data_IF_325851992881
#
_entry.id   IF_325851992881
#
_cell.length_a   1.000
_cell.length_b   1.000
_cell.length_c   1.000
_cell.angle_alpha   90.00
_cell.angle_beta   90.00
_cell.angle_gamma   90.00
#
_symmetry.space_group_name_H-M   'P 1'
#
loop_
_entity.id
_entity.type
_entity.pdbx_description
1 polymer ?
#
# COMPACT_ATOMS: atom_id res chain seq x y z
N UNK A 1 -4.19 -19.94 -2.85
CA UNK A 1 -5.15 -19.99 -3.54
C UNK A 1 -5.55 -18.96 -4.11
N UNK A 2 -5.65 -19.08 -5.75
CA UNK A 2 -5.68 -17.36 -6.24
C UNK A 2 -7.57 -16.64 -5.58
N UNK A 3 -7.59 -15.63 -5.88
CA UNK A 3 -9.13 -15.41 -5.69
C UNK A 3 -9.25 -15.15 -7.11
N UNK A 4 -10.19 -15.67 -7.41
CA UNK A 4 -10.67 -15.51 -8.81
C UNK A 4 -12.27 -15.19 -8.72
N UNK A 5 -13.17 -14.61 -10.33
CA UNK A 5 -14.30 -13.90 -10.19
C UNK A 5 -15.17 -14.85 -9.68
N UNK A 6 -14.99 -16.29 -10.53
CA UNK A 6 -15.82 -17.58 -9.98
C UNK A 6 -16.14 -17.77 -8.62
N UNK A 7 -15.14 -18.00 -7.56
CA UNK A 7 -14.73 -17.77 -5.92
C UNK A 7 -15.74 -16.88 -5.39
N UNK A 8 -15.27 -15.52 -6.13
CA UNK A 8 -15.93 -14.31 -5.30
C UNK A 8 -17.61 -14.54 -5.51
N UNK A 9 -18.30 -14.95 -6.87
CA UNK A 9 -19.64 -15.28 -7.20
C UNK A 9 -20.06 -16.00 -6.33
N UNK A 10 -19.68 -17.21 -6.00
CA UNK A 10 -19.94 -18.35 -5.54
C UNK A 10 -19.73 -18.57 -3.78
N UNK A 11 -19.35 -17.42 -3.48
CA UNK A 11 -18.95 -17.35 -2.14
C UNK A 11 -20.42 -16.70 -1.06
N UNK A 12 -20.40 -16.95 -0.10
CA UNK A 12 -21.82 -16.61 0.50
C UNK A 12 -21.91 -14.79 0.46
N UNK A 13 -22.85 -14.57 0.24
CA UNK A 13 -23.22 -12.83 0.31
C UNK A 13 -24.68 -13.12 1.40
N UNK A 14 -24.34 -11.96 2.51
CA UNK A 14 -25.37 -11.91 3.37
C UNK A 14 -25.53 -10.89 3.95
N UNK A 15 -27.10 -10.92 4.94
CA UNK A 15 -27.26 -9.17 5.15
C UNK A 15 -26.35 -9.75 6.42
N UNK A 16 -25.35 -8.79 7.40
CA UNK A 16 -24.86 -8.95 8.45
C UNK A 16 -26.01 -7.87 9.78
N UNK A 17 -25.69 -8.39 11.21
CA UNK A 17 -26.14 -7.74 12.19
C UNK A 17 -26.13 -6.34 12.42
N UNK A 18 -25.41 -5.54 11.55
CA UNK A 18 -24.99 -4.00 11.28
C UNK A 18 -25.64 -4.00 9.83
N UNK A 19 -26.41 -4.52 9.36
CA UNK A 19 -27.47 -3.86 7.96
C UNK A 19 -26.26 -4.03 7.12
N UNK A 20 -24.59 -4.51 7.03
CA UNK A 20 -24.16 -4.61 5.97
C UNK A 20 -24.13 -5.64 4.94
N UNK A 21 -24.09 -5.21 3.81
CA UNK A 21 -24.23 -6.84 2.65
C UNK A 21 -22.37 -7.39 2.91
N UNK A 22 -22.33 -7.89 3.58
CA UNK A 22 -21.33 -9.00 3.76
C UNK A 22 -20.60 -10.09 2.64
N UNK A 23 -19.47 -10.21 1.95
CA UNK A 23 -19.20 -11.19 1.57
C UNK A 23 -17.95 -12.27 2.10
N UNK A 24 -18.56 -13.35 2.37
CA UNK A 24 -17.44 -13.99 3.04
C UNK A 24 -16.87 -15.08 2.32
N UNK A 25 -15.43 -14.78 2.26
CA UNK A 25 -14.06 -15.30 1.99
C UNK A 25 -13.21 -15.86 3.25
N UNK A 26 -13.20 -15.99 3.43
CA UNK A 26 -12.77 -16.98 4.71
C UNK A 26 -12.37 -18.34 4.43
N UNK A 27 -10.66 -18.48 5.29
CA UNK A 27 -10.22 -19.54 4.97
C UNK A 27 -10.14 -20.09 3.79
N UNK A 28 -10.30 -19.87 2.82
CA UNK A 28 -9.97 -20.05 1.27
C UNK A 28 -8.06 -20.29 0.68
N UNK A 29 -7.29 -19.81 2.02
CA UNK A 29 -6.19 -19.66 1.71
C UNK A 29 -5.73 -18.73 -0.03
N UNK A 30 -6.08 -17.46 0.30
CA UNK A 30 -6.16 -16.75 -0.32
C UNK A 30 -4.86 -16.10 -0.55
N UNK A 31 -3.88 -16.00 -1.63
CA UNK A 31 -2.48 -15.25 -1.06
C UNK A 31 -2.44 -13.45 -1.58
N UNK A 32 -3.01 -13.16 -2.70
CA UNK A 32 -2.96 -11.93 -3.13
C UNK A 32 -4.70 -11.36 -3.46
N UNK A 33 -5.34 -10.21 -2.88
CA UNK A 33 -6.47 -9.64 -3.23
C UNK A 33 -6.21 -9.07 -4.96
N UNK A 34 -7.23 -9.80 -5.23
CA UNK A 34 -7.45 -9.72 -6.71
C UNK A 34 -9.05 -9.61 -7.03
N UNK A 35 -9.21 -9.33 -8.41
CA UNK A 35 -11.05 -9.33 -9.21
C UNK A 35 -11.62 -8.72 -8.19
N UNK A 36 -11.35 -7.84 -7.47
CA UNK A 36 -12.22 -7.42 -6.32
C UNK A 36 -13.48 -6.44 -7.30
N UNK A 37 -13.45 -6.33 -8.03
CA UNK A 37 -14.33 -5.57 -8.66
C UNK A 37 -15.92 -6.45 -8.92
N UNK A 38 -15.69 -8.12 -8.96
CA UNK A 38 -17.26 -8.20 -8.78
C UNK A 38 -17.69 -8.53 -7.31
N UNK A 39 -16.87 -7.70 -6.33
CA UNK A 39 -17.39 -7.27 -5.05
C UNK A 39 -18.01 -6.05 -4.73
N UNK A 40 -18.21 -5.27 -5.99
CA UNK A 40 -18.59 -3.99 -5.84
C UNK A 40 -20.25 -3.39 -5.07
N UNK A 41 -20.63 -4.38 -4.89
CA UNK A 41 -22.20 -4.32 -4.02
C UNK A 41 -21.76 -4.83 -2.94
N UNK A 42 -21.09 -4.82 -2.41
CA UNK A 42 -20.64 -5.70 -0.53
C UNK A 42 -20.65 -4.46 -0.30
N UNK A 43 -20.79 -4.04 1.15
CA UNK A 43 -20.44 -3.17 2.38
C UNK A 43 -19.44 -3.88 3.48
N UNK A 44 -19.43 -5.16 3.55
CA UNK A 44 -18.54 -5.97 4.07
C UNK A 44 -17.54 -6.81 3.50
N UNK A 45 -16.31 -6.79 3.73
CA UNK A 45 -15.98 -7.92 3.29
C UNK A 45 -14.79 -8.78 4.08
N UNK A 46 -14.93 -10.16 4.49
CA UNK A 46 -14.13 -11.09 5.53
C UNK A 46 -13.21 -11.72 4.30
N UNK A 47 -12.18 -11.69 4.54
CA UNK A 47 -10.87 -12.41 4.44
C UNK A 47 -10.00 -13.08 5.49
N UNK A 48 -10.40 -13.37 6.71
CA UNK A 48 -9.91 -13.95 7.56
C UNK A 48 -9.45 -15.10 7.11
N UNK A 49 -8.99 -15.84 7.90
CA UNK A 49 -7.66 -16.75 8.01
C UNK A 49 -7.21 -17.51 6.43
N UNK A 50 -6.59 -16.09 5.86
CA UNK A 50 -6.07 -16.40 4.29
C UNK A 50 -4.73 -16.54 4.71
N UNK A 51 -4.12 -16.29 3.30
CA UNK A 51 -2.33 -16.16 2.96
C UNK A 51 -2.35 -15.18 2.59
N UNK A 52 -2.35 -13.75 2.97
CA UNK A 52 -2.63 -12.80 2.00
C UNK A 52 -1.55 -12.12 2.69
N UNK A 53 -0.01 -11.18 1.71
CA UNK A 53 0.75 -10.65 2.30
C UNK A 53 0.91 -9.08 2.58
N UNK A 54 -0.02 -8.87 1.11
CA UNK A 54 0.01 -7.26 1.41
C UNK A 54 -1.59 -6.88 1.16
N UNK A 55 -1.92 -5.93 1.59
CA UNK A 55 -3.08 -5.47 1.82
C UNK A 55 -2.98 -4.33 0.56
N UNK A 56 -3.80 -4.37 -0.47
CA UNK A 56 -3.46 -3.41 -1.47
C UNK A 56 -4.74 -4.08 -2.56
N UNK A 57 -4.59 -3.65 -4.07
CA UNK A 57 -4.93 -4.19 -5.29
C UNK A 57 -6.42 -3.93 -5.33
N UNK A 58 -7.59 -3.12 -4.92
CA UNK A 58 -8.83 -3.17 -4.81
C UNK A 58 -8.72 -1.71 -5.85
N UNK A 59 -10.18 -2.07 -6.49
CA UNK A 59 -10.48 -0.99 -7.50
C UNK A 59 -11.15 -0.23 -6.69
N UNK A 60 -11.65 0.74 -7.34
CA UNK A 60 -12.77 2.17 -6.87
C UNK A 60 -13.77 1.06 -5.77
N UNK A 61 -14.11 0.93 -5.09
CA UNK A 61 -14.91 0.50 -4.17
C UNK A 61 -15.88 1.63 -3.07
N UNK A 62 -16.53 2.60 -3.26
CA UNK A 62 -17.03 3.54 -2.58
C UNK A 62 -18.24 3.31 -1.27
N UNK A 63 -18.18 1.48 -2.13
CA UNK A 63 -19.67 0.83 -0.81
C UNK A 63 -18.81 0.55 0.25
N UNK A 64 -17.55 -0.27 0.36
CA UNK A 64 -17.03 -0.53 1.36
C UNK A 64 -16.16 0.10 2.60
N UNK A 65 -17.14 -0.19 3.69
CA UNK A 65 -16.97 0.29 4.79
C UNK A 65 -16.47 -0.62 5.85
N UNK A 66 -16.68 -1.89 5.70
CA UNK A 66 -16.08 -3.03 6.75
C UNK A 66 -14.75 -3.83 6.27
N UNK A 67 -14.20 -3.83 6.49
CA UNK A 67 -12.73 -5.18 5.74
C UNK A 67 -11.90 -5.48 6.89
N UNK A 68 -12.56 -7.32 7.03
CA UNK A 68 -11.65 -8.47 8.21
C UNK A 68 -10.55 -8.38 7.18
N UNK A 69 -9.66 -8.74 8.14
CA UNK A 69 -8.41 -9.24 7.69
C UNK A 69 -7.31 -9.89 8.58
N UNK A 70 -8.44 -10.37 9.49
CA UNK A 70 -7.61 -11.41 10.58
C UNK A 70 -6.76 -12.14 10.22
N UNK A 71 -5.64 -13.15 10.87
CA UNK A 71 -5.34 -14.02 10.70
C UNK A 71 -4.91 -14.25 9.65
N UNK A 72 -3.95 -13.03 8.74
CA UNK A 72 -3.23 -13.44 7.65
C UNK A 72 -1.96 -12.98 7.40
N UNK A 73 -1.51 -12.64 6.68
CA UNK A 73 0.53 -12.89 6.98
C UNK A 73 0.91 -10.85 5.83
N UNK A 74 0.02 -9.85 6.42
CA UNK A 74 -0.11 -8.94 5.67
C UNK A 74 1.11 -7.97 7.04
N UNK A 75 2.33 -7.64 5.95
CA UNK A 75 3.28 -7.04 6.36
C UNK A 75 3.27 -5.52 5.27
N UNK A 76 2.54 -5.09 5.05
CA UNK A 76 2.53 -3.93 3.68
C UNK A 76 1.30 -3.35 3.19
N UNK A 77 1.32 -2.27 3.50
CA UNK A 77 -0.22 -1.55 3.12
C UNK A 77 0.13 -1.03 2.35
N UNK A 78 -0.54 -0.97 1.01
CA UNK A 78 -0.81 0.01 -0.14
C UNK A 78 -0.39 1.74 0.30
N UNK A 79 -0.09 2.64 -0.11
CA UNK A 79 -0.23 3.97 0.07
C UNK A 79 -1.24 4.77 -0.66
N UNK A 80 -1.51 4.47 -1.50
CA UNK A 80 -2.92 4.83 -2.20
C UNK A 80 -3.84 3.93 -1.88
N UNK A 81 -4.31 2.84 -0.81
CA UNK A 81 -5.37 2.16 -0.33
C UNK A 81 -6.64 2.85 -0.34
N UNK A 82 -6.63 4.42 0.30
CA UNK A 82 -7.62 5.06 0.69
C UNK A 82 -8.35 5.71 -0.44
N UNK A 83 -7.75 5.89 -1.52
CA UNK A 83 -8.27 6.39 -3.02
C UNK A 83 -9.35 5.17 -3.40
N UNK A 84 -9.10 4.36 -3.08
CA UNK A 84 -9.77 2.81 -4.18
C UNK A 84 -11.03 2.21 -3.15
N UNK A 85 -10.72 2.39 -2.20
CA UNK A 85 -11.42 2.15 -0.61
C UNK A 85 -11.58 3.80 0.09
N UNK A 86 -12.30 4.58 -0.01
CA UNK A 86 -12.41 6.15 0.70
C UNK A 86 -13.25 5.76 1.93
N UNK A 87 -14.16 5.48 1.68
CA UNK A 87 -15.73 4.93 3.13
C UNK A 87 -15.11 4.59 3.93
N UNK A 88 -14.26 3.59 3.91
CA UNK A 88 -13.67 2.57 4.94
C UNK A 88 -13.73 2.85 6.35
N UNK A 89 -14.60 2.49 7.28
CA UNK A 89 -14.62 2.88 8.64
C UNK A 89 -14.09 1.68 9.32
N UNK A 90 -14.38 0.23 9.36
CA UNK A 90 -13.88 -0.42 10.02
C UNK A 90 -12.76 -1.16 9.21
N UNK A 91 -11.62 -1.40 9.92
CA UNK A 91 -10.43 -2.32 9.60
C UNK A 91 -10.01 -3.47 10.52
N UNK A 92 -9.95 -4.39 10.34
CA UNK A 92 -9.14 -5.70 11.24
C UNK A 92 -8.34 -6.00 10.86
N UNK A 93 -6.96 -6.16 11.43
CA UNK A 93 -5.73 -6.46 10.90
C UNK A 93 -5.04 -7.00 12.01
N UNK A 94 -5.89 -7.77 13.00
CA UNK A 94 -5.39 -9.10 14.01
C UNK A 94 -4.65 -10.23 13.67
N UNK A 95 -3.82 -10.20 14.25
CA UNK A 95 -2.63 -11.52 14.02
C UNK A 95 -2.40 -11.18 12.59
N UNK A 96 -1.64 -10.54 12.18
CA UNK A 96 -0.99 -10.30 10.73
C UNK A 96 0.74 -9.97 11.18
N UNK A 97 1.52 -9.36 10.19
CA UNK A 97 3.00 -9.48 10.29
C UNK A 97 3.58 -7.54 10.46
N UNK A 98 2.24 -6.97 10.39
CA UNK A 98 3.16 -5.46 10.43
C UNK A 98 4.56 -5.40 11.75
N UNK A 99 5.06 -4.90 11.47
CA UNK A 99 6.12 -4.90 12.27
C UNK A 99 7.05 -3.43 12.76
N UNK A 100 6.76 -2.48 12.02
CA UNK A 100 7.14 -1.11 12.32
C UNK A 100 6.02 -0.27 12.14
N UNK A 101 6.27 1.04 12.76
CA UNK A 101 5.31 1.91 13.13
C UNK A 101 4.71 2.91 11.92
N UNK A 102 6.53 3.30 11.03
CA UNK A 102 6.18 3.71 9.57
C UNK A 102 5.21 3.07 8.86
N UNK A 103 4.61 1.57 8.95
CA UNK A 103 4.31 0.63 8.03
C UNK A 103 2.44 1.40 8.10
N UNK A 104 2.52 1.72 9.21
CA UNK A 104 1.00 1.97 9.18
C UNK A 104 0.67 3.72 8.59
N UNK A 105 1.67 4.25 8.47
CA UNK A 105 1.36 6.19 7.54
C UNK A 105 0.70 5.62 6.35
N UNK A 106 0.17 4.43 5.52
CA UNK A 106 -0.93 4.39 4.60
C UNK A 106 -2.49 5.09 5.24
N UNK A 107 -2.37 4.21 6.43
CA UNK A 107 -3.37 4.44 7.37
C UNK A 107 -4.66 5.94 7.55
N UNK A 108 -3.32 6.82 7.37
CA UNK A 108 -2.91 8.15 8.03
C UNK A 108 -3.86 9.13 6.71
N UNK A 109 -4.14 8.24 6.03
CA UNK A 109 -4.91 8.62 4.38
C UNK A 109 -6.69 8.31 4.75
N UNK A 110 -6.84 7.79 5.07
CA UNK A 110 -8.29 7.23 5.59
C UNK A 110 -9.35 8.36 6.56
N UNK A 111 -9.79 9.03 5.66
CA UNK A 111 -10.57 10.08 6.47
C UNK A 111 -12.22 9.74 7.27
N UNK A 112 -12.34 8.03 6.61
CA UNK A 112 -14.00 7.89 7.53
C UNK A 112 -13.24 6.84 8.62
N UNK A 113 -11.79 6.24 8.80
CA UNK A 113 -11.88 5.08 9.38
C UNK A 113 -11.78 5.61 10.57
N UNK A 114 -12.93 4.38 11.23
CA UNK A 114 -13.31 5.16 13.43
C UNK A 114 -12.77 3.56 13.77
N UNK A 115 -12.68 2.54 13.66
CA UNK A 115 -12.46 1.13 14.45
C UNK A 115 -11.44 0.41 13.44
N UNK A 116 -10.53 0.89 14.53
CA UNK A 116 -9.11 -0.26 13.90
C UNK A 116 -8.49 -0.95 14.82
N UNK A 117 -8.13 -2.42 14.31
CA UNK A 117 -7.53 -3.22 15.55
C UNK A 117 -6.38 -3.73 14.61
N UNK A 118 -5.18 -3.74 15.55
CA UNK A 118 -4.26 -4.49 15.09
C UNK A 118 -3.07 -5.29 16.16
N UNK A 119 -4.52 -5.97 16.90
CA UNK A 119 -3.79 -6.75 17.68
C UNK A 119 -2.90 -8.36 17.21
N UNK A 120 -1.85 -8.36 18.26
CA UNK A 120 -1.15 -9.66 17.53
C UNK A 120 -0.62 -9.48 16.44
N UNK A 121 -0.21 -8.15 16.33
CA UNK A 121 0.87 -7.87 14.73
C UNK A 121 2.19 -7.24 15.80
N UNK A 122 3.01 -7.44 15.11
CA UNK A 122 4.67 -6.95 16.11
C UNK A 122 4.68 -6.09 16.25
N UNK A 123 3.90 -4.83 15.79
CA UNK A 123 3.92 -3.12 15.44
C UNK A 123 3.42 -3.50 17.02
N UNK A 124 2.45 -3.83 17.33
CA UNK A 124 1.24 -3.20 18.84
C UNK A 124 2.93 -3.32 20.48
N UNK A 125 3.64 -4.35 19.94
CA UNK A 125 5.28 -4.62 21.07
C UNK A 125 5.91 -3.34 20.56
N UNK A 126 5.84 -2.51 19.72
CA UNK A 126 6.88 -1.11 19.68
C UNK A 126 6.37 0.11 20.68
N UNK A 127 7.33 0.58 21.20
CA UNK A 127 7.47 1.97 22.03
C UNK A 127 6.20 2.43 21.57
N UNK A 128 5.67 3.51 22.15
CA UNK A 128 4.52 4.67 21.51
C UNK A 128 3.88 4.00 20.83
N UNK A 129 3.73 2.50 20.08
CA UNK A 129 2.39 2.28 19.20
C UNK A 129 1.47 3.04 19.58
N UNK A 130 0.50 2.96 20.56
CA UNK A 130 -0.85 3.64 20.73
C UNK A 130 -1.07 4.83 20.45
N UNK A 131 0.02 5.47 20.94
CA UNK A 131 -0.05 7.35 20.30
C UNK A 131 0.64 7.68 19.17
N UNK A 132 1.43 6.50 18.88
CA UNK A 132 1.98 6.92 17.12
C UNK A 132 0.29 6.72 16.28
N UNK A 133 -0.19 5.83 16.23
CA UNK A 133 -1.71 5.83 15.51
C UNK A 133 -2.44 6.62 15.96
N UNK A 134 -3.10 6.80 17.01
CA UNK A 134 -3.84 8.62 17.36
C UNK A 134 -3.50 9.40 16.67
N UNK A 135 -2.21 9.67 16.44
CA UNK A 135 -1.10 10.78 16.08
C UNK A 135 -1.79 10.87 14.35
N UNK A 136 -1.18 9.29 13.91
CA UNK A 136 -1.07 9.74 12.42
C UNK A 136 -2.49 9.17 11.82
N UNK A 137 -3.72 8.95 12.76
CA UNK A 137 -5.01 8.24 12.21
C UNK A 137 -5.70 9.39 13.12
N UNK A 138 -6.02 10.61 12.84
CA UNK A 138 -6.71 11.17 14.61
C UNK A 138 -8.35 10.74 13.89
N UNK A 139 -8.76 10.07 12.67
CA UNK A 139 -10.32 9.74 12.80
C UNK A 139 -10.58 8.73 13.43
N UNK A 140 -9.48 7.77 14.15
CA UNK A 140 -9.88 6.72 14.45
C UNK A 140 -10.53 7.15 16.12
N UNK A 141 -11.33 6.05 16.77
CA UNK A 141 -12.16 6.32 17.68
C UNK A 141 -12.17 5.47 19.05
N UNK A 142 -11.97 4.27 17.98
CA UNK A 142 -11.60 3.06 18.70
C UNK A 142 -10.51 2.46 18.38
N UNK A 143 -9.55 2.23 19.30
CA UNK A 143 -8.06 1.38 18.93
C UNK A 143 -7.88 0.13 19.41
N UNK A 144 -7.76 -0.61 19.25
CA UNK A 144 -7.66 -2.21 19.45
C UNK A 144 -8.64 -2.53 20.45
N UNK A 145 -9.78 -2.36 20.53
CA UNK A 145 -11.27 -2.55 21.36
C UNK A 145 -11.14 -1.63 22.46
N UNK A 146 -10.42 -0.58 22.31
CA UNK A 146 -10.34 0.45 23.33
C UNK A 146 -10.41 1.44 22.93
N UNK A 147 -11.97 2.26 23.48
CA UNK A 147 -11.88 3.67 22.98
C UNK A 147 -10.86 4.82 23.23
N UNK A 148 -10.39 5.61 21.84
CA UNK A 148 -9.40 6.32 22.15
C UNK A 148 -9.86 7.49 23.02
N UNK A 149 -9.14 7.86 23.90
CA UNK A 149 -9.39 9.59 24.66
C UNK A 149 -8.95 10.66 24.52
N UNK A 150 -9.20 11.71 24.63
CA UNK A 150 -9.05 13.02 24.43
C UNK A 150 -7.39 13.36 25.08
N UNK A 151 -7.54 12.99 26.76
CA UNK A 151 -5.96 12.80 27.20
C UNK A 151 -4.68 11.60 25.85
N UNK A 152 -5.33 10.87 25.39
CA UNK A 152 -4.30 10.32 24.65
C UNK A 152 -4.18 11.10 23.63
N UNK A 153 -4.69 11.86 23.22
CA UNK A 153 -4.47 12.69 21.85
C UNK A 153 -3.88 13.70 22.37
N UNK A 154 -3.91 14.47 23.00
CA UNK A 154 -2.95 15.27 23.56
C UNK A 154 -1.58 14.88 23.96
N UNK A 155 -1.38 13.30 24.44
CA UNK A 155 -0.06 13.42 24.76
C UNK A 155 0.55 12.90 23.38
N UNK A 156 -0.43 12.36 22.08
CA UNK A 156 0.33 12.01 21.44
C UNK A 156 1.12 13.04 20.66
N UNK A 157 0.39 14.15 20.69
CA UNK A 157 0.45 15.67 20.31
C UNK A 157 1.98 15.93 20.56
N UNK A 158 1.89 16.00 21.91
CA UNK A 158 3.18 16.36 22.68
C UNK A 158 4.48 15.53 22.31
N UNK A 159 4.43 14.16 21.81
CA UNK A 159 5.25 13.19 21.57
C UNK A 159 5.93 13.72 20.68
N UNK A 160 4.66 14.04 19.36
CA UNK A 160 4.87 13.79 17.72
C UNK A 160 5.25 15.33 17.41
N UNK A 161 4.51 16.20 17.71
CA UNK A 161 4.17 17.39 17.35
C UNK A 161 3.26 17.58 16.68
N UNK A 162 3.15 18.47 15.43
CA UNK A 162 2.28 18.57 14.46
C UNK A 162 2.01 17.61 12.98
N UNK A 163 1.63 17.46 12.65
CA UNK A 163 2.21 17.04 10.70
C UNK A 163 2.79 17.60 10.02
N UNK A 164 2.58 19.17 10.35
CA UNK A 164 3.63 19.97 9.52
C UNK A 164 4.49 20.29 10.32
N UNK A 165 4.63 20.05 11.52
CA UNK A 165 6.16 19.87 12.15
C UNK A 165 6.33 18.99 13.02
N UNK A 166 6.52 17.66 12.73
CA UNK A 166 7.10 16.68 13.06
C UNK A 166 7.94 16.57 14.27
N UNK A 167 8.09 15.79 15.62
CA UNK A 167 9.39 15.61 16.02
C UNK A 167 10.06 15.48 15.99
N UNK A 168 11.90 15.30 16.39
CA UNK A 168 12.94 14.24 15.94
C UNK A 168 12.67 13.11 15.87
N UNK A 169 11.73 12.52 17.17
CA UNK A 169 10.98 11.34 17.12
C UNK A 169 10.19 10.92 16.52
N UNK A 170 9.45 11.68 16.00
CA UNK A 170 7.98 11.37 14.79
C UNK A 170 9.34 11.46 13.11
N UNK A 171 10.33 11.54 12.88
CA UNK A 171 10.85 12.16 11.83
C UNK A 171 12.08 10.64 11.68
N UNK A 172 12.45 10.47 13.01
CA UNK A 172 12.92 8.69 13.30
C UNK A 172 11.94 7.22 12.66
N UNK A 173 11.01 7.48 13.31
CA UNK A 173 10.49 6.45 13.43
C UNK A 173 9.61 6.12 11.99
N UNK A 174 9.62 7.48 10.93
CA UNK A 174 8.90 7.56 10.25
C UNK A 174 10.25 6.98 9.05
N UNK A 175 11.34 7.07 9.15
CA UNK A 175 12.66 6.49 8.61
C UNK A 175 12.40 5.18 8.88
N UNK A 176 12.17 4.64 9.58
CA UNK A 176 12.39 3.31 9.86
C UNK A 176 11.12 2.03 8.91
N UNK A 177 11.04 2.12 8.18
CA UNK A 177 10.24 1.45 7.21
C UNK A 177 10.83 -0.22 7.20
N UNK A 178 10.03 -1.31 7.27
CA UNK A 178 10.40 -2.38 7.20
C UNK A 178 10.91 -2.57 5.33
N UNK A 179 11.61 -3.43 5.58
CA UNK A 179 12.05 -3.66 3.77
C UNK A 179 10.54 -4.65 3.44
N UNK A 180 9.80 -3.75 2.66
CA UNK A 180 8.50 -4.51 2.28
C UNK A 180 9.21 -5.67 1.31
N UNK A 181 8.73 -6.75 1.38
CA UNK A 181 9.27 -8.15 0.05
C UNK A 181 7.93 -7.07 -1.02
N UNK A 182 8.55 -6.88 -1.91
CA UNK A 182 8.05 -6.36 -3.15
C UNK A 182 7.29 -8.00 -4.11
N UNK A 183 6.31 -8.01 -3.60
CA UNK A 183 6.19 -9.15 -3.93
C UNK A 183 5.69 -9.02 -5.87
N UNK A 184 6.17 -9.40 -7.11
CA UNK A 184 5.99 -8.95 -8.41
C UNK A 184 4.84 -9.01 -8.48
N UNK A 185 4.03 -7.59 -8.84
CA UNK A 185 1.97 -7.74 -9.16
C UNK A 185 2.43 -8.51 -10.19
N UNK A 186 1.59 -9.63 -10.75
CA UNK A 186 1.43 -10.48 -12.01
C UNK A 186 0.18 -9.89 -12.35
N UNK A 187 0.69 -8.70 -13.65
CA UNK A 187 -0.31 -7.65 -14.45
C UNK A 187 -0.75 -8.43 -15.19
N UNK A 188 -2.30 -8.60 -15.13
CA UNK A 188 -2.71 -9.15 -16.89
C UNK A 188 -2.03 -9.07 -17.64
N UNK A 189 -1.42 -10.19 -18.99
CA UNK A 189 -0.55 -9.99 -19.65
C UNK A 189 -0.77 -9.01 -20.68
N UNK A 190 -0.16 -7.95 -20.80
CA UNK A 190 0.98 -7.31 -21.94
C UNK A 190 2.18 -7.05 -21.49
N UNK A 191 3.14 -7.20 -22.56
CA UNK A 191 4.23 -7.72 -22.28
C UNK A 191 4.85 -6.10 -21.93
N UNK A 192 5.70 -5.79 -20.21
CA UNK A 192 5.80 -4.66 -20.16
C UNK A 192 7.08 -4.94 -19.32
N UNK A 193 7.92 -4.89 -20.70
CA UNK A 193 9.71 -5.23 -19.73
C UNK A 193 9.74 -4.38 -18.60
N UNK A 194 10.52 -5.13 -17.96
CA UNK A 194 11.45 -4.85 -16.48
C UNK A 194 12.04 -3.18 -16.27
N UNK A 195 10.88 -2.07 -15.79
CA UNK A 195 11.40 -0.92 -15.27
C UNK A 195 12.47 -1.20 -14.42
N UNK A 196 13.64 -1.26 -15.03
CA UNK A 196 15.27 -0.70 -14.68
C UNK A 196 15.09 0.48 -14.10
N UNK A 197 15.29 0.15 -12.58
CA UNK A 197 15.65 1.80 -11.81
C UNK A 197 16.63 2.21 -12.18
N UNK A 198 16.81 3.60 -12.58
CA UNK A 198 18.00 3.94 -13.57
C UNK A 198 18.31 4.94 -12.06
N UNK A 199 19.56 4.92 -12.17
CA UNK A 199 20.17 5.83 -11.18
C UNK A 199 20.47 7.21 -11.54
N UNK A 200 20.14 8.01 -11.02
CA UNK A 200 20.08 9.49 -11.19
C UNK A 200 21.23 9.84 -11.83
N UNK A 201 22.35 9.21 -12.69
CA UNK A 201 23.53 9.41 -13.34
C UNK A 201 23.34 9.15 -14.33
N UNK A 202 22.43 7.88 -14.79
CA UNK A 202 21.88 7.25 -15.64
C UNK A 202 20.86 8.06 -16.39
N UNK A 203 20.03 8.33 -15.42
CA UNK A 203 18.90 9.41 -16.44
C UNK A 203 19.77 10.86 -16.57
N UNK A 204 20.49 11.14 -15.99
CA UNK A 204 21.83 12.12 -16.71
C UNK A 204 22.33 12.21 -18.08
N UNK A 205 22.89 11.12 -17.78
CA UNK A 205 23.37 10.89 -19.34
C UNK A 205 21.98 10.62 -20.03
N UNK A 206 21.23 9.51 -20.19
CA UNK A 206 19.87 9.73 -21.01
C UNK A 206 19.75 10.69 -21.12
N UNK A 207 19.59 11.86 -20.24
CA UNK A 207 18.49 13.27 -21.06
C UNK A 207 19.78 13.66 -22.21
N UNK A 208 20.97 13.94 -21.53
CA UNK A 208 22.53 14.39 -22.71
C UNK A 208 22.11 13.66 -23.94
N UNK A 209 22.26 12.36 -24.15
CA UNK A 209 21.84 11.78 -25.31
C UNK A 209 20.86 11.97 -26.51
N UNK A 210 19.68 12.23 -25.70
CA UNK A 210 18.43 12.77 -26.18
C UNK A 210 18.73 13.97 -26.87
N UNK A 211 19.14 15.22 -26.00
CA UNK A 211 19.62 16.42 -26.25
C UNK A 211 20.64 16.87 -27.52
N UNK A 212 21.78 15.71 -27.67
CA UNK A 212 22.98 15.95 -28.61
C UNK A 212 22.12 14.61 -29.16
N UNK A 213 21.20 14.56 -29.83
CA UNK A 213 20.38 13.68 -30.48
C UNK A 213 20.75 14.53 -32.21
N UNK A 214 21.34 14.05 -33.36
CA UNK A 214 21.39 14.39 -34.53
C UNK A 214 20.22 14.95 -35.24
N UNK A 215 19.10 14.03 -35.01
CA UNK A 215 17.95 14.00 -36.23
C UNK A 215 16.98 13.29 -35.07
N UNK A 216 15.83 14.20 -35.49
CA UNK A 216 14.50 13.67 -35.05
C UNK A 216 13.66 12.30 -35.01
N UNK A 217 14.81 11.20 -35.82
CA UNK A 217 14.45 10.11 -35.68
C UNK A 217 15.38 9.22 -34.86
N UNK A 218 16.23 9.36 -34.54
CA UNK A 218 17.35 9.27 -33.85
C UNK A 218 16.94 9.44 -31.89
N UNK A 219 16.19 10.60 -32.20
CA UNK A 219 15.27 11.16 -30.76
C UNK A 219 14.49 10.21 -30.67
N UNK A 220 13.36 10.35 -31.43
CA UNK A 220 12.24 9.05 -31.03
C UNK A 220 12.90 7.53 -31.19
N UNK A 221 13.99 7.00 -31.56
CA UNK A 221 14.40 5.80 -31.45
C UNK A 221 15.40 5.80 -30.19
N UNK A 222 15.69 6.41 -29.46
CA UNK A 222 16.99 6.77 -27.98
C UNK A 222 15.18 7.01 -27.14
N UNK A 223 14.44 7.74 -26.96
CA UNK A 223 12.99 7.41 -26.49
C UNK A 223 12.44 6.49 -26.08
N UNK A 224 12.16 5.65 -27.60
CA UNK A 224 11.72 4.34 -27.29
C UNK A 224 12.68 3.60 -26.93
N UNK A 225 13.79 3.07 -27.35
CA UNK A 225 14.76 2.47 -26.38
C UNK A 225 14.99 2.34 -24.88
N UNK A 226 14.85 3.78 -24.26
CA UNK A 226 14.58 4.05 -23.08
C UNK A 226 13.34 3.62 -22.48
N UNK A 227 11.94 3.57 -22.89
CA UNK A 227 10.94 3.08 -22.26
C UNK A 227 10.69 2.04 -22.14
N UNK A 228 11.57 1.08 -23.61
CA UNK A 228 11.53 -0.17 -23.42
C UNK A 228 12.76 -0.71 -22.47
N UNK A 229 13.18 0.32 -21.38
CA UNK A 229 14.41 -0.06 -19.88
C UNK A 229 16.02 -0.85 -20.95
N UNK A 230 15.48 -0.06 -22.57
CA UNK A 230 17.40 -0.64 -22.83
C UNK A 230 18.04 0.64 -23.26
N UNK A 231 19.10 0.51 -22.49
CA UNK A 231 20.42 1.43 -22.83
C UNK A 231 21.08 1.33 -23.90
N UNK A 232 21.40 2.12 -24.92
CA UNK A 232 22.46 1.09 -26.08
C UNK A 232 24.09 1.44 -25.65
N UNK A 233 24.91 0.69 -25.78
CA UNK A 233 26.02 0.81 -25.31
C UNK A 233 27.33 1.62 -25.42
N UNK A 234 26.65 2.65 -26.06
CA UNK A 234 27.73 3.87 -25.79
C UNK A 234 27.51 4.76 -25.49
N UNK A 235 26.34 4.71 -24.78
CA UNK A 235 26.34 5.53 -23.98
C UNK A 235 26.63 5.24 -22.18
N UNK A 236 26.41 3.89 -21.87
CA UNK A 236 27.33 3.40 -21.13
C UNK A 236 28.65 3.74 -20.41
N UNK A 237 28.99 3.59 -22.10
CA UNK A 237 30.76 3.89 -21.61
C UNK A 237 31.17 4.82 -22.23
N UNK A 238 31.05 6.05 -21.73
CA UNK A 238 31.57 7.59 -21.52
C UNK A 238 32.74 7.31 -22.76
N UNK A 239 32.68 7.45 -23.76
CA UNK A 239 33.85 7.68 -25.03
C UNK A 239 33.67 9.22 -25.25
N UNK A 240 34.87 9.70 -25.10
CA UNK A 240 34.81 10.89 -25.46
C UNK A 240 34.72 11.00 -27.15
N UNK A 241 34.07 12.42 -27.80
CA UNK A 241 33.93 12.23 -29.60
C UNK A 241 35.58 12.52 -29.54
N UNK A 242 36.00 11.44 -30.36
CA UNK A 242 37.61 11.71 -30.94
C UNK A 242 37.04 12.94 -31.68
N UNK A 243 38.33 13.97 -31.67
CA UNK A 243 38.32 14.96 -32.55
C UNK A 243 39.06 13.94 -33.79
N UNK A 244 38.65 14.63 -34.81
CA UNK A 244 39.32 14.81 -36.70
C UNK A 244 38.18 15.14 -37.10
#
# INVERSE_FOLDING_TARGET
MRLTTDLINNSLSFINCLTERELDLRGHKISAIENMGAARDNDAIDLTDNDIAQLGNFPLQPRLRTLFLAQNRISNIQPNLSSSIPNLRTLVLTKNRIAELADLDPLASFKQLVYLSLMGNPVTSKENYRYWVIWRCPTVRFLDFSKVRDVERKKAKELFGTVEEPTELANQISSNRSKGFVVPSYANGADSGKERIYTDEEKKRMRAAILNASSLAEMARLEKDFAEGRIPAHILEGGDPMET
#
